data_IF_747012285560
#
_entry.id   IF_747012285560
#
_cell.length_a   1.000
_cell.length_b   1.000
_cell.length_c   1.000
_cell.angle_alpha   90.00
_cell.angle_beta   90.00
_cell.angle_gamma   90.00
#
_symmetry.space_group_name_H-M   'P 1'
#
loop_
_entity.id
_entity.type
_entity.pdbx_description
1 polymer ?
#
# COMPACT_ATOMS: atom_id res chain seq x y z
N UNK A 1 -6.39 -23.62 60.66
CA UNK A 1 -6.69 -22.07 60.83
C UNK A 1 -6.34 -21.43 59.49
N UNK A 2 -7.87 -21.30 59.34
CA UNK A 2 -8.65 -20.52 59.94
C UNK A 2 -8.44 -18.71 59.01
N UNK A 3 -9.21 -18.35 58.21
CA UNK A 3 -10.39 -18.11 57.87
C UNK A 3 -10.59 -16.96 56.33
N UNK A 4 -11.46 -17.40 55.61
CA UNK A 4 -12.92 -17.30 55.71
C UNK A 4 -13.39 -15.99 55.29
N UNK A 5 -13.96 -15.66 54.59
CA UNK A 5 -15.02 -14.61 53.77
C UNK A 5 -15.56 -14.69 52.05
N UNK A 6 -16.34 -16.07 51.77
CA UNK A 6 -17.37 -15.33 50.72
C UNK A 6 -18.08 -13.97 50.87
N UNK A 7 -18.78 -13.49 49.31
CA UNK A 7 -19.36 -12.54 49.13
C UNK A 7 -20.03 -12.88 47.89
N UNK A 8 -21.18 -13.49 47.39
CA UNK A 8 -22.21 -13.76 46.26
C UNK A 8 -23.52 -13.96 46.93
N UNK A 9 -24.82 -13.45 46.57
CA UNK A 9 -25.01 -13.53 45.21
C UNK A 9 -26.08 -12.66 44.32
N UNK A 10 -26.43 -12.83 43.61
CA UNK A 10 -28.08 -11.89 42.67
C UNK A 10 -28.40 -10.79 42.57
N UNK A 11 -29.09 -10.52 41.73
CA UNK A 11 -29.55 -11.03 40.27
C UNK A 11 -30.69 -10.16 39.84
N UNK A 12 -30.84 -9.96 38.14
CA UNK A 12 -32.07 -10.08 37.52
C UNK A 12 -31.91 -10.40 36.43
N UNK A 13 -33.18 -10.94 36.23
CA UNK A 13 -33.30 -11.41 34.86
C UNK A 13 -34.56 -10.04 33.75
N UNK A 14 -34.51 -10.46 32.84
CA UNK A 14 -35.67 -10.01 31.86
C UNK A 14 -35.36 -10.08 30.36
N UNK A 15 -34.99 -11.28 29.29
CA UNK A 15 -37.24 -11.75 28.72
C UNK A 15 -37.04 -10.23 27.96
N UNK A 16 -37.19 -11.12 26.82
CA UNK A 16 -38.12 -11.14 25.16
C UNK A 16 -37.72 -10.25 24.39
N UNK A 17 -37.52 -11.15 23.04
CA UNK A 17 -37.76 -10.19 22.08
C UNK A 17 -36.98 -10.82 20.91
N UNK A 18 -37.91 -12.25 20.39
CA UNK A 18 -37.82 -12.61 19.17
C UNK A 18 -38.58 -12.20 18.06
N UNK A 19 -37.33 -12.32 16.53
CA UNK A 19 -37.82 -12.08 15.54
C UNK A 19 -37.11 -11.61 14.11
N UNK A 20 -37.12 -13.04 13.52
CA UNK A 20 -36.87 -12.84 12.19
C UNK A 20 -35.84 -12.30 11.65
N UNK A 21 -34.47 -12.83 10.96
CA UNK A 21 -34.04 -12.31 9.36
C UNK A 21 -35.28 -13.19 8.28
N UNK A 22 -35.33 -12.79 7.45
CA UNK A 22 -34.09 -13.05 6.88
C UNK A 22 -33.79 -12.00 5.39
N UNK A 23 -32.82 -11.99 4.48
CA UNK A 23 -32.84 -11.62 3.03
C UNK A 23 -31.97 -10.38 2.61
N UNK A 24 -30.73 -10.39 2.19
CA UNK A 24 -29.63 -10.35 1.12
C UNK A 24 -30.55 -9.89 0.18
N UNK A 25 -30.02 -8.33 -0.98
CA UNK A 25 -29.58 -8.69 -1.64
C UNK A 25 -28.78 -7.25 -2.56
N UNK A 26 -27.37 -7.18 -3.52
CA UNK A 26 -27.11 -6.36 -3.29
C UNK A 26 -27.03 -4.87 -4.21
N UNK A 27 -25.73 -4.49 -4.06
CA UNK A 27 -24.93 -3.19 -4.78
C UNK A 27 -25.27 -3.24 -6.52
N UNK A 28 -25.87 -1.75 -6.89
CA UNK A 28 -25.01 -1.25 -8.31
C UNK A 28 -25.31 0.14 -8.47
N UNK A 29 -24.46 1.35 -8.49
CA UNK A 29 -23.62 1.56 -9.17
C UNK A 29 -24.88 2.72 -10.03
N UNK A 30 -24.26 3.70 -9.63
CA UNK A 30 -23.56 4.80 -10.42
C UNK A 30 -24.03 4.74 -12.15
N UNK A 31 -24.94 5.65 -12.74
CA UNK A 31 -25.33 6.36 -13.84
C UNK A 31 -24.83 7.89 -14.00
N UNK A 32 -23.40 8.48 -13.86
CA UNK A 32 -23.54 9.69 -14.35
C UNK A 32 -23.64 10.24 -16.02
N UNK A 33 -25.21 11.31 -15.39
CA UNK A 33 -25.91 11.89 -17.09
C UNK A 33 -24.72 12.66 -17.16
N UNK A 34 -23.65 12.41 -18.41
CA UNK A 34 -22.94 13.14 -19.87
C UNK A 34 -24.04 14.28 -20.67
N UNK A 35 -24.16 15.32 -19.89
CA UNK A 35 -25.07 16.48 -20.79
C UNK A 35 -24.36 17.02 -22.13
N UNK A 36 -24.57 16.55 -23.08
CA UNK A 36 -23.88 16.86 -24.11
C UNK A 36 -25.31 18.27 -24.60
N UNK A 37 -25.31 19.29 -24.21
CA UNK A 37 -25.10 20.11 -24.79
C UNK A 37 -25.21 21.03 -26.30
N UNK A 38 -26.05 20.83 -27.09
CA UNK A 38 -25.77 20.90 -28.51
C UNK A 38 -26.66 22.53 -28.43
N UNK A 39 -25.61 23.61 -28.55
CA UNK A 39 -25.81 25.23 -28.97
C UNK A 39 -26.36 24.63 -30.59
N UNK A 40 -27.61 25.09 -31.15
CA UNK A 40 -28.28 25.86 -32.35
C UNK A 40 -28.52 27.22 -32.14
N UNK A 41 -28.12 28.28 -33.00
CA UNK A 41 -28.51 29.80 -32.97
C UNK A 41 -29.45 29.95 -34.09
N UNK A 42 -30.79 30.50 -33.83
CA UNK A 42 -31.59 30.54 -34.72
C UNK A 42 -31.50 31.59 -36.24
N UNK A 43 -31.77 31.14 -37.17
CA UNK A 43 -32.32 32.58 -38.18
C UNK A 43 -33.94 32.77 -37.95
N UNK A 44 -33.77 34.29 -38.30
CA UNK A 44 -35.70 34.83 -38.01
C UNK A 44 -36.09 34.58 -39.62
N UNK A 45 -37.67 34.65 -39.59
CA UNK A 45 -38.67 35.04 -40.97
C UNK A 45 -38.42 34.34 -41.49
N UNK A 46 -39.62 33.74 -41.59
CA UNK A 46 -41.23 33.87 -43.04
C UNK A 46 -41.98 33.04 -42.22
N UNK A 47 -43.64 33.27 -42.59
CA UNK A 47 -44.94 32.66 -42.09
C UNK A 47 -45.65 32.76 -43.76
N UNK A 48 -46.55 31.70 -43.90
CA UNK A 48 -47.06 30.83 -43.76
C UNK A 48 -47.70 29.63 -45.55
N UNK A 49 -47.80 28.40 -45.15
CA UNK A 49 -48.70 27.68 -45.86
C UNK A 49 -48.93 26.15 -45.81
N UNK A 50 -50.06 25.48 -46.44
CA UNK A 50 -50.30 24.41 -45.56
C UNK A 50 -50.30 22.58 -46.52
N UNK A 51 -49.43 21.83 -45.53
CA UNK A 51 -49.91 20.52 -45.54
C UNK A 51 -49.62 19.49 -47.03
N UNK A 52 -49.77 18.04 -46.81
CA UNK A 52 -49.41 17.22 -45.80
C UNK A 52 -47.99 16.34 -45.59
N UNK A 53 -47.28 15.69 -45.14
CA UNK A 53 -46.11 14.80 -45.44
C UNK A 53 -46.48 13.82 -44.14
N UNK A 54 -47.57 13.10 -44.10
CA UNK A 54 -47.62 12.24 -43.06
C UNK A 54 -47.42 10.85 -43.03
N UNK A 55 -47.81 9.69 -43.95
CA UNK A 55 -47.74 9.15 -44.48
C UNK A 55 -46.24 8.42 -44.62
N UNK A 56 -44.80 9.28 -45.20
CA UNK A 56 -43.61 8.83 -45.08
C UNK A 56 -43.24 8.74 -43.58
N UNK A 57 -43.38 9.57 -42.70
CA UNK A 57 -43.21 9.85 -40.94
C UNK A 57 -43.32 8.38 -40.39
N UNK A 58 -44.10 7.92 -40.62
CA UNK A 58 -45.18 6.71 -39.92
C UNK A 58 -43.90 5.53 -40.16
N UNK A 59 -44.07 5.37 -41.38
CA UNK A 59 -42.76 4.02 -41.82
C UNK A 59 -41.65 4.31 -41.77
N UNK A 60 -41.11 5.31 -41.47
CA UNK A 60 -39.62 5.85 -41.02
C UNK A 60 -39.47 5.20 -39.58
N UNK A 61 -40.81 5.74 -38.83
CA UNK A 61 -40.41 5.56 -37.59
C UNK A 61 -41.00 3.75 -36.93
N UNK A 62 -41.52 3.48 -37.76
CA UNK A 62 -41.72 1.99 -37.56
C UNK A 62 -40.88 0.64 -37.82
N UNK A 63 -39.59 1.33 -39.07
CA UNK A 63 -38.75 0.98 -39.27
C UNK A 63 -37.33 1.26 -38.54
N UNK A 64 -37.13 2.32 -38.14
CA UNK A 64 -36.35 2.64 -36.86
C UNK A 64 -36.34 2.08 -35.54
N UNK A 65 -37.79 2.17 -34.91
CA UNK A 65 -38.07 0.71 -33.94
C UNK A 65 -37.51 -1.20 -33.79
N UNK A 66 -38.10 -0.92 -34.98
CA UNK A 66 -37.69 -2.40 -35.76
C UNK A 66 -36.43 -2.67 -35.60
N UNK A 67 -35.66 -1.74 -36.25
CA UNK A 67 -33.89 -2.01 -36.67
C UNK A 67 -33.29 -1.76 -34.89
N UNK A 68 -33.79 -1.19 -33.62
CA UNK A 68 -33.74 -0.91 -32.46
C UNK A 68 -33.83 -2.10 -31.65
N UNK A 69 -35.00 -3.04 -32.07
CA UNK A 69 -35.02 -4.16 -31.36
C UNK A 69 -34.45 -5.51 -32.16
N UNK A 70 -34.20 -5.21 -33.13
CA UNK A 70 -32.89 -6.56 -33.59
C UNK A 70 -31.47 -5.76 -33.39
N UNK A 71 -31.21 -4.57 -33.32
CA UNK A 71 -29.49 -3.96 -32.60
C UNK A 71 -29.50 -4.53 -31.50
N UNK A 72 -30.63 -3.85 -30.30
CA UNK A 72 -30.35 -4.84 -29.31
C UNK A 72 -30.42 -5.77 -28.56
N UNK A 73 -30.73 -6.85 -29.63
CA UNK A 73 -30.65 -8.37 -29.78
C UNK A 73 -28.97 -8.97 -30.11
N UNK A 74 -29.05 -8.35 -31.31
CA UNK A 74 -27.24 -8.67 -31.94
C UNK A 74 -26.41 -8.31 -30.57
N UNK A 75 -26.75 -7.18 -29.51
CA UNK A 75 -25.49 -6.58 -28.70
C UNK A 75 -25.62 -7.87 -27.38
N UNK A 76 -26.82 -8.29 -27.12
CA UNK A 76 -26.95 -8.84 -26.07
C UNK A 76 -26.25 -10.68 -26.71
N UNK A 77 -26.59 -10.90 -28.06
CA UNK A 77 -25.84 -12.19 -28.86
C UNK A 77 -24.46 -11.77 -28.48
N UNK A 78 -23.54 -10.62 -28.98
CA UNK A 78 -22.24 -10.52 -28.58
C UNK A 78 -21.74 -10.41 -27.44
N UNK A 79 -22.52 -9.63 -26.52
CA UNK A 79 -22.34 -10.40 -24.74
C UNK A 79 -22.22 -11.13 -24.48
N UNK A 80 -22.99 -12.04 -25.01
CA UNK A 80 -22.96 -13.21 -24.58
C UNK A 80 -22.13 -14.56 -25.13
N UNK A 81 -21.66 -14.12 -26.16
CA UNK A 81 -20.65 -14.59 -26.91
C UNK A 81 -19.05 -13.87 -26.44
N UNK A 82 -19.06 -13.31 -26.23
CA UNK A 82 -17.94 -12.73 -25.22
C UNK A 82 -17.89 -13.23 -23.88
N UNK A 83 -19.06 -13.19 -23.75
CA UNK A 83 -18.76 -14.17 -21.93
C UNK A 83 -18.41 -15.52 -22.26
N UNK A 84 -18.73 -16.01 -22.99
CA UNK A 84 -18.55 -17.47 -23.00
C UNK A 84 -16.99 -18.17 -23.49
N UNK A 85 -16.52 -17.24 -24.41
CA UNK A 85 -15.17 -16.71 -24.91
C UNK A 85 -14.27 -16.45 -23.48
N UNK A 86 -14.43 -15.64 -23.03
CA UNK A 86 -13.88 -15.35 -21.78
C UNK A 86 -13.77 -16.48 -20.80
N UNK A 87 -15.29 -17.11 -20.34
CA UNK A 87 -14.87 -18.36 -19.94
C UNK A 87 -13.91 -19.69 -19.86
N UNK A 88 -14.18 -19.34 -21.52
CA UNK A 88 -13.26 -20.90 -22.14
C UNK A 88 -11.55 -20.54 -21.85
N UNK A 89 -11.39 -19.25 -21.97
CA UNK A 89 -10.08 -19.05 -22.25
C UNK A 89 -9.78 -18.89 -20.46
N UNK A 90 -10.39 -18.49 -19.63
CA UNK A 90 -10.18 -18.83 -18.03
C UNK A 90 -9.72 -20.40 -17.58
N UNK A 91 -11.01 -20.73 -18.53
CA UNK A 91 -10.69 -22.90 -17.99
C UNK A 91 -9.16 -23.30 -18.73
N UNK A 92 -9.12 -22.50 -20.22
CA UNK A 92 -7.80 -23.28 -20.53
C UNK A 92 -6.83 -22.64 -19.94
N UNK A 93 -6.58 -21.88 -19.27
CA UNK A 93 -5.40 -21.20 -18.47
C UNK A 93 -5.43 -22.16 -17.28
N UNK A 94 -6.84 -22.31 -16.82
CA UNK A 94 -6.94 -23.28 -15.46
C UNK A 94 -5.92 -24.61 -15.99
N UNK A 95 -6.15 -25.10 -16.65
CA UNK A 95 -6.08 -26.41 -17.04
C UNK A 95 -4.66 -26.16 -17.86
N UNK A 96 -4.23 -25.07 -18.44
CA UNK A 96 -2.38 -25.30 -18.53
C UNK A 96 -2.00 -25.07 -16.89
N UNK A 97 -2.54 -24.45 -15.94
CA UNK A 97 -1.60 -24.15 -14.94
C UNK A 97 -1.35 -25.32 -13.91
N UNK A 98 -2.59 -25.93 -14.41
CA UNK A 98 -2.50 -27.91 -13.66
C UNK A 98 -1.65 -28.44 -14.33
N UNK A 99 -1.83 -28.57 -15.73
CA UNK A 99 -0.74 -29.32 -16.26
C UNK A 99 0.84 -28.93 -15.79
N UNK A 100 1.42 -27.50 -15.58
CA UNK A 100 2.53 -27.24 -15.51
C UNK A 100 2.78 -27.81 -14.19
N UNK A 101 1.95 -27.37 -13.05
CA UNK A 101 1.78 -28.07 -11.60
C UNK A 101 1.81 -29.71 -11.68
N UNK A 102 1.39 -30.11 -12.42
CA UNK A 102 1.38 -31.53 -12.42
C UNK A 102 2.86 -32.27 -13.08
N UNK A 103 3.60 -31.34 -13.92
CA UNK A 103 4.67 -31.77 -14.39
C UNK A 103 6.22 -31.31 -13.58
N UNK A 104 5.88 -30.09 -13.12
CA UNK A 104 6.68 -29.88 -12.01
C UNK A 104 6.68 -30.71 -10.29
N UNK A 105 5.25 -31.50 -10.23
CA UNK A 105 5.91 -32.45 -8.97
C UNK A 105 6.60 -33.52 -9.28
N UNK A 106 5.74 -33.81 -10.84
CA UNK A 106 6.69 -35.39 -11.05
C UNK A 106 8.57 -34.94 -11.39
N UNK A 107 8.45 -33.88 -11.63
CA UNK A 107 10.16 -33.72 -11.58
C UNK A 107 10.74 -33.44 -10.14
N UNK A 108 9.97 -32.88 -9.39
CA UNK A 108 10.38 -33.11 -7.83
C UNK A 108 10.48 -34.49 -7.04
N UNK A 109 9.89 -35.22 -7.68
CA UNK A 109 9.12 -37.03 -7.38
C UNK A 109 10.27 -37.72 -8.00
N UNK A 110 10.96 -37.46 -9.46
CA UNK A 110 12.22 -37.89 -10.03
C UNK A 110 13.50 -37.43 -8.93
N UNK A 111 13.87 -35.92 -8.70
CA UNK A 111 14.84 -35.76 -8.02
C UNK A 111 14.71 -36.40 -6.38
N UNK A 112 13.43 -36.57 -5.83
CA UNK A 112 13.51 -37.34 -4.25
C UNK A 112 13.97 -38.58 -4.49
N UNK A 113 13.63 -38.93 -5.45
CA UNK A 113 14.00 -40.80 -5.91
C UNK A 113 15.16 -40.70 -6.19
N UNK A 114 16.30 -39.93 -6.67
CA UNK A 114 17.35 -39.93 -7.28
C UNK A 114 18.38 -39.38 -5.97
N UNK A 115 17.98 -38.56 -5.00
CA UNK A 115 18.12 -38.38 -3.62
C UNK A 115 18.41 -39.61 -2.80
N UNK A 116 17.08 -40.28 -2.80
CA UNK A 116 17.11 -41.17 -1.91
C UNK A 116 18.20 -42.45 -2.56
N UNK A 117 18.15 -42.55 -3.62
CA UNK A 117 19.04 -43.92 -4.03
C UNK A 117 20.47 -43.25 -3.99
N UNK A 118 21.00 -42.03 -3.94
CA UNK A 118 22.20 -41.76 -3.33
C UNK A 118 22.18 -41.93 -2.03
N UNK A 119 21.41 -41.78 -0.46
CA UNK A 119 21.51 -42.01 0.03
C UNK A 119 21.93 -43.59 0.42
N UNK A 120 20.64 -44.19 0.00
CA UNK A 120 20.58 -45.31 -0.12
C UNK A 120 22.25 -46.49 -0.25
N UNK A 121 22.79 -45.62 -1.74
CA UNK A 121 23.62 -46.22 -1.93
C UNK A 121 25.67 -46.19 -1.12
N UNK A 122 24.94 -44.59 -0.50
CA UNK A 122 25.79 -44.35 0.35
C UNK A 122 25.94 -44.96 1.96
N UNK A 123 24.12 -45.76 2.24
CA UNK A 123 24.41 -46.73 3.32
C UNK A 123 24.59 -47.92 2.90
N UNK A 124 24.91 -48.61 1.94
CA UNK A 124 24.95 -49.86 1.23
C UNK A 124 26.65 -49.73 1.33
N UNK A 125 26.62 -48.46 0.79
CA UNK A 125 28.59 -48.64 1.16
C UNK A 125 29.18 -48.84 2.23
N UNK A 126 28.53 -48.22 3.39
CA UNK A 126 28.72 -48.12 4.52
C UNK A 126 28.11 -49.35 5.28
N UNK A 127 27.64 -50.61 4.64
CA UNK A 127 27.24 -51.42 5.72
C UNK A 127 28.24 -52.46 5.00
N UNK A 128 29.27 -52.44 3.86
CA UNK A 128 30.14 -53.33 3.21
C UNK A 128 31.62 -53.30 3.52
N UNK A 129 31.69 -52.07 4.30
CA UNK A 129 33.20 -51.31 5.01
C UNK A 129 32.99 -51.91 6.63
N UNK A 130 32.75 -53.10 7.03
CA UNK A 130 32.86 -53.45 8.14
C UNK A 130 34.63 -53.31 8.31
N UNK A 131 35.13 -52.79 8.32
CA UNK A 131 37.08 -52.92 7.97
C UNK A 131 37.78 -51.72 8.04
N UNK A 132 37.86 -50.87 9.27
CA UNK A 132 38.35 -50.22 9.69
C UNK A 132 38.54 -48.33 8.47
N UNK A 133 37.21 -47.37 8.88
CA UNK A 133 37.28 -46.27 8.71
C UNK A 133 36.10 -45.75 9.73
N UNK A 134 36.19 -44.93 10.42
CA UNK A 134 35.34 -44.15 10.95
C UNK A 134 34.16 -43.93 10.23
N UNK A 135 32.72 -43.89 10.76
CA UNK A 135 31.87 -43.99 9.96
C UNK A 135 31.62 -42.86 9.52
N UNK A 136 31.05 -41.84 8.50
CA UNK A 136 30.07 -40.80 8.09
C UNK A 136 29.49 -40.20 9.17
N UNK A 137 29.73 -39.65 10.04
CA UNK A 137 28.82 -39.62 11.66
C UNK A 137 27.66 -39.34 10.81
N UNK A 138 26.22 -40.20 11.43
CA UNK A 138 24.89 -39.48 11.09
C UNK A 138 25.04 -38.50 11.83
N UNK A 139 24.39 -36.98 11.26
CA UNK A 139 24.33 -35.79 12.29
C UNK A 139 24.08 -36.11 13.55
N UNK A 140 24.39 -35.86 14.67
CA UNK A 140 24.02 -36.10 16.11
C UNK A 140 22.78 -35.64 16.33
N UNK A 141 21.67 -36.16 16.70
CA UNK A 141 20.56 -35.60 17.17
C UNK A 141 20.55 -33.98 17.45
N UNK A 142 21.75 -33.60 18.02
CA UNK A 142 22.09 -32.11 18.76
C UNK A 142 22.66 -31.79 17.31
N UNK A 143 23.17 -31.86 16.15
CA UNK A 143 23.45 -31.57 14.86
C UNK A 143 22.14 -30.70 14.59
N UNK A 144 21.35 -31.98 14.47
CA UNK A 144 19.78 -31.78 13.45
C UNK A 144 19.24 -31.06 14.16
N UNK A 145 19.41 -30.52 15.58
CA UNK A 145 18.60 -30.02 16.55
C UNK A 145 19.14 -28.68 16.26
N UNK A 146 20.30 -27.90 16.59
CA UNK A 146 21.37 -26.91 16.42
C UNK A 146 21.05 -26.54 14.58
N UNK A 147 20.88 -27.34 13.97
CA UNK A 147 21.09 -26.91 12.43
C UNK A 147 18.76 -26.15 12.54
N UNK A 148 18.28 -26.94 13.32
CA UNK A 148 16.43 -26.49 12.95
C UNK A 148 16.79 -25.64 14.24
N UNK A 149 16.98 -24.81 15.27
CA UNK A 149 17.45 -23.92 15.60
C UNK A 149 17.64 -22.45 14.82
N UNK A 150 18.87 -22.64 14.17
CA UNK A 150 19.07 -21.71 13.10
C UNK A 150 18.42 -21.38 12.57
N UNK A 151 17.65 -22.31 11.73
CA UNK A 151 16.78 -22.17 10.60
C UNK A 151 15.39 -21.27 10.89
N UNK A 152 15.15 -21.81 12.49
CA UNK A 152 13.72 -21.29 12.64
C UNK A 152 13.53 -19.49 12.98
N UNK A 153 15.86 -19.50 13.82
CA UNK A 153 16.21 -17.83 13.86
C UNK A 153 16.19 -17.68 12.76
N UNK A 154 16.81 -17.81 11.61
CA UNK A 154 16.73 -17.31 10.38
C UNK A 154 15.37 -17.18 9.58
N UNK A 155 14.33 -17.37 10.19
CA UNK A 155 13.22 -17.31 9.52
C UNK A 155 12.56 -16.23 9.96
N UNK A 156 13.03 -16.21 11.26
CA UNK A 156 12.18 -14.91 12.23
C UNK A 156 13.06 -13.62 12.17
N UNK A 157 14.52 -13.85 11.45
CA UNK A 157 14.98 -12.28 11.16
C UNK A 157 14.42 -12.41 9.65
N UNK A 158 14.33 -12.85 9.13
CA UNK A 158 13.55 -12.82 7.49
C UNK A 158 11.61 -11.92 8.14
N UNK A 159 11.44 -12.54 8.68
CA UNK A 159 9.68 -12.05 9.15
C UNK A 159 9.69 -10.85 9.86
N UNK A 160 11.07 -10.47 10.43
CA UNK A 160 11.35 -9.21 11.27
C UNK A 160 11.77 -8.71 10.17
N UNK A 161 12.24 -8.61 9.13
CA UNK A 161 12.60 -7.76 7.99
C UNK A 161 11.08 -7.13 6.87
N UNK A 162 10.04 -7.98 7.28
CA UNK A 162 8.72 -7.21 6.51
C UNK A 162 7.88 -6.18 7.35
N UNK A 163 8.37 -5.46 8.22
CA UNK A 163 9.04 -4.61 9.45
C UNK A 163 7.29 -5.04 10.54
N UNK A 164 6.50 -6.00 10.43
CA UNK A 164 5.76 -6.23 11.29
C UNK A 164 5.69 -7.70 12.01
N UNK A 165 6.17 -7.67 12.94
CA UNK A 165 6.13 -9.12 14.41
C UNK A 165 4.92 -9.35 15.10
N UNK A 166 4.48 -10.18 15.61
CA UNK A 166 3.30 -10.47 16.44
C UNK A 166 3.91 -11.47 17.31
N UNK A 167 3.45 -11.25 18.68
CA UNK A 167 3.42 -12.33 19.87
C UNK A 167 2.20 -13.06 20.53
N UNK A 168 1.84 -13.84 20.60
CA UNK A 168 0.51 -13.91 21.22
C UNK A 168 0.70 -13.79 22.97
N UNK A 169 0.17 -13.26 23.59
CA UNK A 169 -0.32 -13.04 24.97
C UNK A 169 -1.22 -13.91 25.75
N UNK A 170 -1.53 -13.54 26.71
CA UNK A 170 -2.43 -13.93 27.87
C UNK A 170 -4.15 -13.94 27.19
N UNK A 171 -4.44 -12.94 26.68
CA UNK A 171 -5.61 -11.81 26.76
C UNK A 171 -5.52 -12.12 24.94
N UNK A 172 -4.77 -12.29 24.21
CA UNK A 172 -4.49 -11.79 22.85
C UNK A 172 -3.39 -11.81 21.91
N UNK A 173 -3.00 -10.58 20.86
CA UNK A 173 -1.97 -10.48 20.19
C UNK A 173 -1.12 -9.05 20.38
N UNK A 174 0.05 -9.28 20.63
CA UNK A 174 1.07 -8.14 20.59
C UNK A 174 1.59 -7.80 19.00
N UNK A 175 1.04 -6.93 18.75
CA UNK A 175 1.57 -6.16 17.09
C UNK A 175 3.38 -5.59 17.90
N UNK A 176 4.44 -5.62 17.09
CA UNK A 176 5.48 -4.50 16.90
C UNK A 176 5.62 -4.14 14.81
N UNK A 177 5.03 -3.11 14.93
CA UNK A 177 5.38 -2.54 13.66
C UNK A 177 6.80 -1.33 14.00
N UNK A 178 7.76 -1.77 13.12
CA UNK A 178 9.40 -1.27 12.94
C UNK A 178 9.05 -0.33 11.90
N UNK A 179 9.00 0.64 12.00
CA UNK A 179 9.12 1.90 10.76
C UNK A 179 10.75 1.42 10.02
N UNK A 180 10.34 1.64 8.46
CA UNK A 180 11.88 1.65 7.79
C UNK A 180 11.87 2.96 6.63
N UNK A 181 13.15 3.89 6.77
CA UNK A 181 13.02 4.24 5.11
C UNK A 181 14.35 4.28 5.06
N UNK A 182 14.13 4.60 3.15
CA UNK A 182 15.48 4.27 2.75
C UNK A 182 16.43 3.26 2.89
N UNK A 183 15.94 2.07 3.60
CA UNK A 183 16.44 1.17 4.01
C UNK A 183 17.75 1.14 5.84
N UNK A 184 17.03 2.17 5.81
CA UNK A 184 17.19 2.21 7.58
C UNK A 184 16.15 2.19 8.07
N UNK A 185 16.41 1.02 9.55
CA UNK A 185 15.06 1.04 10.41
C UNK A 185 15.26 2.01 11.05
N UNK A 186 14.05 3.11 11.41
CA UNK A 186 13.90 3.69 12.57
C UNK A 186 12.68 3.44 14.01
N UNK A 187 12.09 4.24 14.02
CA UNK A 187 11.27 4.18 15.52
C UNK A 187 10.38 2.43 15.31
N UNK A 188 10.08 1.93 16.41
CA UNK A 188 9.19 0.90 16.47
C UNK A 188 7.94 1.13 17.63
N UNK A 189 6.79 0.96 16.58
CA UNK A 189 5.54 1.24 17.62
C UNK A 189 4.76 -0.63 18.30
N UNK A 190 4.13 -0.29 19.26
CA UNK A 190 3.46 -1.66 19.93
C UNK A 190 2.05 -1.36 19.85
N UNK A 191 0.87 -2.07 19.55
CA UNK A 191 -0.24 -2.88 19.44
C UNK A 191 -0.83 -3.91 20.15
N UNK A 192 -1.21 -3.75 21.54
CA UNK A 192 -2.29 -4.61 21.87
C UNK A 192 -3.28 -5.00 21.33
N UNK A 193 -3.56 -6.04 20.84
CA UNK A 193 -5.20 -6.36 20.73
C UNK A 193 -5.59 -7.78 21.48
N UNK A 194 -6.50 -7.37 22.13
CA UNK A 194 -7.65 -8.34 23.18
C UNK A 194 -8.13 -9.05 21.41
N UNK A 195 -8.54 -10.62 21.68
CA UNK A 195 -9.24 -11.49 20.87
C UNK A 195 -10.35 -12.03 20.63
N UNK A 196 -10.88 -11.95 22.32
CA UNK A 196 -12.63 -11.91 23.03
C UNK A 196 -12.72 -10.94 23.78
N UNK A 197 -14.06 -10.81 23.53
CA UNK A 197 -15.08 -11.36 22.73
C UNK A 197 -15.35 -11.05 21.02
N UNK A 198 -14.76 -9.66 20.55
CA UNK A 198 -13.93 -9.22 19.57
C UNK A 198 -13.23 -8.77 19.83
N UNK A 199 -12.52 -8.55 18.80
CA UNK A 199 -10.78 -7.99 18.68
C UNK A 199 -11.06 -6.15 18.89
N UNK A 200 -10.22 -5.93 19.94
CA UNK A 200 -9.94 -4.61 20.68
C UNK A 200 -8.53 -3.98 20.70
N UNK A 201 -8.57 -2.75 20.57
CA UNK A 201 -7.15 -2.07 21.33
C UNK A 201 -7.62 -2.08 22.34
N UNK A 202 -6.04 -2.52 23.58
CA UNK A 202 -6.06 -2.62 24.42
C UNK A 202 -5.06 -1.21 24.98
N UNK A 203 -4.02 -1.59 24.41
CA UNK A 203 -2.70 -0.84 24.48
C UNK A 203 -1.78 -0.03 23.41
N UNK A 204 -1.79 1.06 22.95
CA UNK A 204 -0.49 0.92 22.31
C UNK A 204 0.22 1.92 22.23
N UNK A 205 1.46 2.14 21.51
CA UNK A 205 2.28 3.41 21.61
C UNK A 205 2.28 4.50 20.48
N UNK A 206 1.24 4.07 18.97
CA UNK A 206 1.40 4.99 18.25
C UNK A 206 0.38 6.40 18.53
N UNK A 207 1.23 6.98 17.86
CA UNK A 207 1.26 8.82 18.07
C UNK A 207 -0.35 9.03 18.42
N UNK A 208 -0.93 10.05 18.91
CA UNK A 208 -1.99 10.29 18.97
C UNK A 208 -2.72 10.92 17.77
N UNK A 209 -1.87 11.69 17.34
CA UNK A 209 -1.78 12.12 15.64
C UNK A 209 -2.44 11.61 14.64
N UNK A 210 -2.20 9.98 14.47
CA UNK A 210 -2.55 9.21 13.35
C UNK A 210 -3.54 8.54 13.59
N UNK A 211 -4.73 8.30 12.92
CA UNK A 211 -5.73 7.98 12.80
C UNK A 211 -6.12 6.82 13.15
N UNK A 212 -5.58 6.01 14.01
CA UNK A 212 -5.77 4.92 14.72
C UNK A 212 -7.58 4.56 14.86
N UNK A 213 -8.10 5.20 15.54
CA UNK A 213 -9.59 5.22 15.90
C UNK A 213 -10.61 5.12 14.42
N UNK A 214 -9.98 5.81 13.66
CA UNK A 214 -11.17 5.64 12.12
C UNK A 214 -10.72 4.31 11.44
N UNK A 215 -8.98 4.07 11.33
CA UNK A 215 -8.36 2.85 10.56
C UNK A 215 -9.11 1.30 11.80
N UNK A 216 -8.49 1.79 13.15
CA UNK A 216 -9.54 0.42 13.83
C UNK A 216 -11.14 0.04 13.07
N UNK A 217 -12.10 1.30 13.58
CA UNK A 217 -13.10 1.31 13.22
C UNK A 217 -13.29 0.24 11.37
N UNK A 218 -13.28 0.87 10.35
CA UNK A 218 -13.09 0.83 9.40
C UNK A 218 -12.29 -0.67 8.81
N UNK A 219 -11.46 -1.46 9.90
CA UNK A 219 -10.62 -2.38 9.46
C UNK A 219 -10.74 -3.45 10.69
N UNK A 220 -10.87 -3.00 11.69
CA UNK A 220 -10.19 -4.08 13.17
C UNK A 220 -10.94 -5.59 12.68
N UNK A 221 -12.20 -5.11 12.74
CA UNK A 221 -13.02 -6.53 13.12
C UNK A 221 -13.46 -7.43 10.95
N UNK A 222 -13.13 -6.46 10.12
CA UNK A 222 -13.29 -7.30 9.15
C UNK A 222 -12.32 -8.03 8.31
N UNK A 223 -10.87 -7.57 8.67
CA UNK A 223 -9.76 -7.42 7.95
C UNK A 223 -8.31 -6.93 8.67
N UNK A 224 -8.26 -7.47 9.68
CA UNK A 224 -7.32 -7.19 10.53
C UNK A 224 -5.49 -7.06 9.63
N UNK A 225 -5.43 -8.03 8.56
CA UNK A 225 -3.51 -7.43 7.31
C UNK A 225 -4.03 -6.05 6.70
N UNK A 226 -5.08 -5.50 6.19
CA UNK A 226 -5.36 -4.55 5.85
C UNK A 226 -5.25 -3.38 7.00
N UNK A 227 -5.81 -3.51 8.30
CA UNK A 227 -5.86 -2.35 9.32
C UNK A 227 -4.23 -2.72 9.40
N UNK A 228 -3.60 -3.49 9.49
CA UNK A 228 -1.85 -3.75 9.98
C UNK A 228 -1.03 -2.66 8.68
N UNK A 229 -1.56 -3.17 7.11
CA UNK A 229 -0.97 -2.64 6.15
C UNK A 229 -1.08 -1.09 6.35
N UNK A 230 -2.53 -0.16 6.83
CA UNK A 230 -2.77 0.87 6.59
C UNK A 230 -2.34 1.66 7.90
N UNK A 231 -2.07 1.21 8.81
CA UNK A 231 -1.25 1.80 9.78
C UNK A 231 0.05 2.27 9.53
N UNK A 232 0.67 0.42 9.01
CA UNK A 232 2.31 0.88 9.04
C UNK A 232 2.21 1.76 7.82
N UNK A 233 1.37 1.81 6.77
CA UNK A 233 1.71 2.85 5.65
C UNK A 233 1.84 4.41 6.36
N UNK A 234 0.98 5.03 7.66
CA UNK A 234 0.75 6.03 8.20
C UNK A 234 1.69 6.67 9.17
N UNK A 235 2.67 4.74 9.58
CA UNK A 235 3.43 5.69 10.57
C UNK A 235 4.89 5.35 10.04
N UNK A 236 5.06 4.83 8.92
CA UNK A 236 6.52 4.36 8.04
C UNK A 236 6.36 6.20 7.70
N UNK A 237 5.40 6.50 6.24
CA UNK A 237 5.00 7.96 6.23
C UNK A 237 5.60 9.19 7.14
N UNK A 238 5.13 8.94 8.25
CA UNK A 238 5.53 9.79 9.17
C UNK A 238 6.82 9.58 9.77
N UNK A 239 7.56 8.58 10.30
CA UNK A 239 8.46 8.45 10.41
C UNK A 239 9.64 8.97 9.29
N UNK A 240 9.66 8.59 7.85
CA UNK A 240 9.68 9.01 6.47
C UNK A 240 10.02 10.95 6.51
N UNK A 241 9.08 11.13 6.76
CA UNK A 241 9.06 12.87 7.05
C UNK A 241 9.37 13.08 7.82
N UNK A 242 9.54 13.03 9.27
CA UNK A 242 10.46 13.42 10.22
C UNK A 242 12.46 12.94 10.50
N UNK A 243 12.28 12.01 9.54
CA UNK A 243 13.61 11.33 9.24
C UNK A 243 14.25 12.39 8.26
N UNK A 244 13.26 12.29 6.85
CA UNK A 244 14.30 13.57 6.20
C UNK A 244 14.33 15.31 7.36
N UNK A 245 13.63 15.25 8.03
CA UNK A 245 13.26 16.69 8.48
C UNK A 245 14.94 16.57 9.35
N UNK A 246 14.81 15.64 9.99
CA UNK A 246 15.77 15.09 10.93
C UNK A 246 17.81 15.42 9.97
N UNK A 247 17.60 14.53 8.94
CA UNK A 247 18.77 14.66 8.27
C UNK A 247 18.81 16.06 7.25
N UNK A 248 18.26 16.40 6.88
CA UNK A 248 18.28 17.76 6.64
C UNK A 248 18.98 18.98 7.64
N UNK A 249 18.51 18.83 9.06
CA UNK A 249 18.99 20.04 10.25
C UNK A 249 20.54 19.07 10.18
N UNK A 250 20.74 18.22 10.70
CA UNK A 250 21.73 16.94 11.36
C UNK A 250 23.01 17.41 9.77
N UNK A 251 22.39 17.28 8.37
CA UNK A 251 23.90 17.38 7.69
C UNK A 251 24.14 18.68 6.41
N UNK A 252 22.80 19.70 6.57
CA UNK A 252 22.58 20.71 5.93
C UNK A 252 22.66 22.01 6.36
N UNK A 253 22.45 21.92 8.15
CA UNK A 253 22.34 23.04 8.91
C UNK A 253 23.11 24.50 8.13
N UNK A 254 24.66 24.16 7.30
CA UNK A 254 25.08 25.46 6.58
C UNK A 254 24.58 25.94 5.17
N UNK A 255 23.46 25.36 4.88
CA UNK A 255 22.93 25.81 3.59
C UNK A 255 21.28 26.30 4.24
N UNK A 256 20.99 25.58 5.20
CA UNK A 256 20.08 26.43 5.57
C UNK A 256 19.69 27.84 6.12
N UNK A 257 19.12 28.88 6.10
CA UNK A 257 19.10 30.26 7.26
C UNK A 257 18.30 29.95 8.12
N UNK A 258 18.46 29.65 9.54
CA UNK A 258 17.72 29.46 10.59
C UNK A 258 17.47 28.02 10.88
N UNK A 259 16.14 27.91 12.07
CA UNK A 259 15.78 26.44 11.89
C UNK A 259 15.14 26.23 11.20
N UNK A 260 14.74 24.82 11.10
CA UNK A 260 13.62 24.00 10.57
C UNK A 260 12.80 23.91 10.91
N UNK A 261 11.73 24.73 10.81
CA UNK A 261 10.35 25.06 11.57
C UNK A 261 9.58 23.75 11.22
N UNK A 262 8.72 22.74 11.35
CA UNK A 262 7.99 21.47 11.80
C UNK A 262 7.03 21.30 12.60
N UNK A 263 5.72 20.97 12.58
CA UNK A 263 4.57 20.67 13.32
C UNK A 263 4.90 19.01 14.12
N UNK A 264 4.08 18.46 14.75
CA UNK A 264 4.27 17.43 15.17
C UNK A 264 3.94 15.83 14.19
N UNK A 265 3.27 16.41 13.41
CA UNK A 265 2.55 15.30 12.15
C UNK A 265 3.89 15.15 11.23
N UNK A 266 4.87 16.37 11.46
CA UNK A 266 5.63 16.69 9.99
C UNK A 266 4.88 16.85 8.59
N UNK A 267 3.66 16.74 8.58
CA UNK A 267 2.93 17.16 7.75
C UNK A 267 3.29 18.49 6.89
N UNK A 268 3.85 19.47 7.59
CA UNK A 268 4.17 21.00 7.50
C UNK A 268 5.48 21.48 7.92
N UNK A 269 6.53 21.46 6.61
CA UNK A 269 7.66 22.00 6.63
C UNK A 269 8.16 22.97 6.52
N UNK A 270 8.40 24.44 7.28
CA UNK A 270 8.92 25.73 6.67
C UNK A 270 10.33 25.82 6.85
N UNK A 271 11.19 25.78 6.25
CA UNK A 271 12.43 26.39 6.18
C UNK A 271 12.87 27.36 5.23
N UNK A 272 14.18 28.53 5.48
CA UNK A 272 14.97 29.02 4.07
C UNK A 272 16.45 28.33 3.79
N UNK A 273 16.55 28.95 3.14
CA UNK A 273 18.03 28.41 2.20
C UNK A 273 18.99 29.44 1.45
N UNK A 274 19.57 29.84 0.73
CA UNK A 274 20.34 30.34 0.25
C UNK A 274 20.70 29.87 -0.90
N UNK A 275 20.37 30.24 -2.19
CA UNK A 275 20.65 29.70 -3.63
C UNK A 275 21.51 31.07 -4.10
N UNK A 276 22.86 30.54 -4.72
CA UNK A 276 23.68 31.24 -5.52
C UNK A 276 23.45 31.40 -7.26
N UNK A 277 23.31 32.93 -7.52
CA UNK A 277 22.60 33.10 -8.59
C UNK A 277 23.73 34.56 -9.10
N UNK A 278 24.70 34.77 -10.55
CA UNK A 278 25.41 35.77 -10.79
C UNK A 278 26.24 36.42 -10.35
N UNK A 279 26.67 35.77 -8.78
CA UNK A 279 27.40 35.81 -7.33
C UNK A 279 26.43 36.84 -6.52
N UNK A 280 25.30 36.75 -6.36
CA UNK A 280 24.50 37.15 -5.49
C UNK A 280 24.39 36.33 -4.95
N UNK A 281 23.27 36.29 -3.58
CA UNK A 281 22.82 34.97 -2.93
C UNK A 281 21.85 35.73 -2.34
N UNK A 282 20.58 34.69 -3.19
CA UNK A 282 19.14 34.71 -2.72
C UNK A 282 18.72 34.02 -1.66
N UNK A 283 17.39 34.62 -0.74
CA UNK A 283 17.35 33.67 0.10
C UNK A 283 15.67 33.11 -0.47
N UNK A 284 15.60 31.63 -0.23
CA UNK A 284 14.35 31.03 -0.84
C UNK A 284 14.07 30.92 0.40
N UNK A 285 12.34 30.88 0.77
CA UNK A 285 11.66 30.81 1.60
C UNK A 285 10.78 29.04 0.81
N UNK A 286 10.83 27.76 1.86
CA UNK A 286 10.02 27.02 1.30
C UNK A 286 9.09 26.41 2.56
N UNK A 287 7.72 26.49 2.01
CA UNK A 287 6.64 25.71 2.44
C UNK A 287 6.34 24.20 1.60
N UNK A 288 6.79 22.90 2.60
CA UNK A 288 6.66 22.06 2.01
C UNK A 288 4.87 21.31 2.97
N UNK A 289 4.05 21.17 2.12
CA UNK A 289 2.65 20.48 2.56
C UNK A 289 2.92 18.80 2.33
N UNK A 290 2.32 17.84 3.09
CA UNK A 290 2.19 16.72 2.81
C UNK A 290 0.71 16.69 2.98
N UNK A 291 0.22 16.72 1.89
CA UNK A 291 -1.08 16.42 1.99
C UNK A 291 -1.88 14.67 2.15
N UNK A 292 -1.27 13.77 1.56
CA UNK A 292 -1.51 12.82 1.91
C UNK A 292 -0.57 12.55 2.96
N UNK A 293 -1.00 11.48 4.50
CA UNK A 293 -0.52 11.38 5.77
C UNK A 293 0.40 9.83 5.23
N UNK A 294 -0.25 9.29 4.28
CA UNK A 294 0.73 8.09 3.84
C UNK A 294 1.96 7.97 2.82
N UNK A 295 2.09 9.18 2.21
CA UNK A 295 3.01 9.27 1.91
C UNK A 295 4.46 10.15 2.53
N UNK A 296 5.79 9.63 2.21
CA UNK A 296 6.80 10.64 2.67
C UNK A 296 7.23 11.47 1.99
N UNK A 297 6.47 11.98 0.83
CA UNK A 297 6.73 13.23 -0.34
C UNK A 297 5.75 14.05 0.07
N UNK A 298 6.49 15.42 -0.35
CA UNK A 298 5.47 16.45 0.13
C UNK A 298 4.60 16.33 -1.64
N UNK A 299 3.26 16.94 -1.21
CA UNK A 299 2.26 16.95 -2.34
C UNK A 299 2.00 18.49 -2.90
N UNK A 300 2.12 19.17 -1.83
CA UNK A 300 2.62 20.56 -2.13
C UNK A 300 3.95 21.16 -1.86
N UNK A 301 4.46 22.06 -2.62
CA UNK A 301 5.64 23.00 -2.27
C UNK A 301 5.49 24.39 -2.87
N UNK A 302 5.86 25.14 -2.18
CA UNK A 302 5.47 26.54 -2.66
C UNK A 302 7.13 26.97 -2.00
N UNK A 303 7.65 27.82 -3.10
CA UNK A 303 9.12 28.35 -2.83
C UNK A 303 8.63 29.72 -3.39
N UNK A 304 8.72 30.80 -2.40
CA UNK A 304 8.99 32.00 -2.26
C UNK A 304 10.17 32.57 -2.30
N UNK A 305 10.79 33.37 -3.16
CA UNK A 305 12.23 34.96 -2.85
C UNK A 305 11.83 35.45 -2.78
N UNK A 306 12.88 36.75 -2.39
CA UNK A 306 12.70 37.86 -2.15
C UNK A 306 12.43 38.72 -3.28
N UNK A 307 11.55 40.20 -2.82
CA UNK A 307 11.34 40.67 -4.14
C UNK A 307 12.00 41.19 -5.48
N UNK A 308 12.80 41.61 -5.00
CA UNK A 308 14.00 42.21 -5.93
C UNK A 308 14.71 41.19 -7.07
N UNK A 309 14.31 39.87 -6.85
CA UNK A 309 14.48 38.73 -7.41
C UNK A 309 14.46 38.83 -8.92
N UNK A 310 15.82 38.37 -9.77
CA UNK A 310 15.58 38.00 -11.03
C UNK A 310 14.73 36.87 -11.97
N UNK A 311 13.71 37.27 -12.99
CA UNK A 311 13.29 36.07 -13.17
C UNK A 311 14.13 34.68 -13.92
N UNK A 312 15.15 34.52 -13.83
CA UNK A 312 16.26 33.14 -13.87
C UNK A 312 15.85 32.26 -12.52
N UNK A 313 15.34 32.86 -11.36
CA UNK A 313 15.41 32.24 -9.41
C UNK A 313 14.18 32.28 -9.81
N UNK A 314 12.69 32.08 -10.77
CA UNK A 314 11.59 31.58 -10.62
C UNK A 314 11.72 30.98 -11.44
N UNK A 315 12.86 30.25 -12.31
CA UNK A 315 12.87 29.37 -13.18
C UNK A 315 13.52 28.34 -12.21
N UNK A 316 14.37 27.96 -11.56
CA UNK A 316 14.94 27.77 -10.61
C UNK A 316 14.34 27.50 -9.12
N UNK A 317 13.45 28.55 -8.69
CA UNK A 317 12.62 27.90 -7.60
C UNK A 317 11.39 26.68 -8.99
N UNK A 318 11.22 27.04 -9.38
CA UNK A 318 10.26 26.01 -10.30
C UNK A 318 10.70 24.42 -10.17
N UNK A 319 12.05 24.54 -10.54
CA UNK A 319 13.16 23.26 -10.57
C UNK A 319 13.17 22.95 -9.26
N UNK A 320 13.13 23.25 -8.49
CA UNK A 320 13.52 22.73 -6.64
C UNK A 320 12.02 22.26 -6.10
N UNK A 321 11.21 23.11 -7.13
CA UNK A 321 9.70 23.06 -6.27
C UNK A 321 9.28 21.39 -7.04
N UNK A 322 9.47 20.99 -8.28
CA UNK A 322 9.25 19.48 -8.77
C UNK A 322 10.04 18.57 -8.42
N UNK A 323 11.32 19.01 -8.17
CA UNK A 323 12.69 18.19 -7.25
C UNK A 323 12.05 17.60 -6.03
N UNK A 324 11.68 18.67 -5.02
CA UNK A 324 11.12 18.54 -4.03
C UNK A 324 9.91 17.03 -3.56
N UNK A 325 9.01 17.41 -4.94
CA UNK A 325 8.03 16.58 -4.96
C UNK A 325 8.37 15.14 -5.29
N UNK A 326 9.39 14.87 -5.62
CA UNK A 326 9.59 14.31 -6.73
C UNK A 326 11.00 12.95 -5.51
N UNK A 327 11.65 13.72 -5.06
CA UNK A 327 13.04 12.93 -4.48
C UNK A 327 13.05 13.42 -2.98
N UNK A 328 13.20 12.62 -1.96
CA UNK A 328 13.69 13.40 -0.82
C UNK A 328 14.44 14.40 -0.35
N UNK A 329 14.19 14.94 0.90
CA UNK A 329 14.78 16.54 1.12
C UNK A 329 16.19 16.76 1.08
N UNK A 330 16.99 15.04 2.08
CA UNK A 330 18.11 15.63 2.23
C UNK A 330 18.79 14.96 0.73
N UNK A 331 18.40 14.38 0.04
CA UNK A 331 19.10 13.95 -1.26
C UNK A 331 18.94 15.00 -2.38
N UNK A 332 17.65 16.14 -2.43
CA UNK A 332 17.72 17.36 -3.00
C UNK A 332 19.02 17.96 -2.90
N UNK A 333 18.63 18.03 -1.79
CA UNK A 333 20.31 18.88 -0.82
C UNK A 333 21.49 18.77 -1.72
N UNK A 334 21.70 17.77 -1.91
CA UNK A 334 22.85 16.85 -1.83
C UNK A 334 23.11 17.32 -3.49
N UNK A 335 21.74 17.42 -4.19
CA UNK A 335 21.62 17.54 -5.69
C UNK A 335 22.19 18.93 -6.15
N UNK A 336 21.69 19.76 -5.49
CA UNK A 336 22.21 20.95 -5.17
C UNK A 336 23.81 21.58 -5.29
N UNK A 337 24.11 20.91 -3.68
CA UNK A 337 25.67 20.70 -3.78
C UNK A 337 26.47 20.32 -5.14
N UNK A 338 26.40 18.90 -5.29
CA UNK A 338 26.90 18.46 -6.82
C UNK A 338 26.94 19.27 -8.22
N UNK A 339 25.50 19.97 -7.91
CA UNK A 339 25.34 21.28 -9.33
C UNK A 339 26.42 22.62 -8.80
N UNK A 340 26.57 22.96 -7.97
CA UNK A 340 27.58 24.09 -7.38
C UNK A 340 29.01 23.57 -8.08
N UNK A 341 29.48 22.62 -7.85
CA UNK A 341 30.95 21.97 -7.74
C UNK A 341 30.71 22.30 -9.31
N UNK A 342 29.92 21.13 -10.05
CA UNK A 342 30.22 21.52 -11.73
C UNK A 342 30.40 23.00 -12.44
N UNK A 343 29.56 23.53 -11.58
CA UNK A 343 30.10 25.82 -12.28
C UNK A 343 31.20 26.04 -12.48
N UNK A 344 32.24 25.43 -11.00
CA UNK A 344 33.05 25.91 -10.82
C UNK A 344 34.55 25.21 -11.67
N UNK A 345 34.34 24.54 -12.66
CA UNK A 345 35.31 23.39 -12.94
C UNK A 345 35.24 23.74 -14.33
N UNK A 346 34.66 24.78 -15.31
CA UNK A 346 35.30 25.08 -16.73
C UNK A 346 35.83 25.90 -17.07
N UNK A 347 37.30 25.68 -17.43
CA UNK A 347 38.18 26.87 -17.87
C UNK A 347 37.93 27.75 -18.55
#
# INVERSE_FOLDING_TARGET
>A
MEEGKAYSPCGELSVWGAGCLPVLRPFEKLSQVVSLRICAEPPLFWVPQRRPLIITAWVFERVVLFLAGVFAHLEMLEARACEAATKKEETERQEEKLARLKARVEELRLQRDELQAKVDLQQKRQLGKEGVASAPAQPSAQAVLEWKIRSVEAMLQVFYLTGISGKLTKLGVCFCISTAYEGTYLDSYYLDLLTKPEVQIHRHSVPVFIPLGQIAKKYLQTDIRRFLSVLSDHLNAYAGRRYQADQLQEHFSDQIEGTLQRNSLCNLLVFNYNVLSKRKTFLFNVRLLYGDLCCSLPTEVVISCTPDAPASLAETAAAHSDLFRRVALHKAFRSFSSAEENMDGAP
#
